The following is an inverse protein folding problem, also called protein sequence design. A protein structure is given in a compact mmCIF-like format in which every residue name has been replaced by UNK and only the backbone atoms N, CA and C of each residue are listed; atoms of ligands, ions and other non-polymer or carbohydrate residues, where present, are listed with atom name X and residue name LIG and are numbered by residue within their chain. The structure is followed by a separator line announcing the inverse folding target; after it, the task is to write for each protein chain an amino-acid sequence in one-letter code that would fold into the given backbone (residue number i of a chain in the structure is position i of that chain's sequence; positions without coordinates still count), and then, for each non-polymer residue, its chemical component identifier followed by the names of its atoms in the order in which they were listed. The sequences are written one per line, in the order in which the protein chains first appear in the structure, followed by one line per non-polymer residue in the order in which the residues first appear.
data_IF_007267974776
#
_entry.id   IF_007267974776
#
_cell.length_a   1.000
_cell.length_b   1.000
_cell.length_c   1.000
_cell.angle_alpha   90.00
_cell.angle_beta   90.00
_cell.angle_gamma   90.00
#
_symmetry.space_group_name_H-M   'P 1'
#
loop_
_entity.id
_entity.type
_entity.pdbx_description
1 polymer ?
#
# COMPACT_ATOMS: atom_id res chain seq x y z
N UNK A 1 -3.50 -8.17 0.47
CA UNK A 1 -4.53 -8.62 1.50
C UNK A 1 -4.19 -8.14 2.67
N UNK A 2 -5.29 -7.15 3.36
CA UNK A 2 -4.66 -6.96 4.90
C UNK A 2 -5.24 -7.66 5.71
N UNK A 3 -4.82 -8.12 6.48
CA UNK A 3 -4.53 -8.84 7.50
C UNK A 3 -5.51 -8.39 8.88
N UNK A 4 -6.59 -9.06 9.17
CA UNK A 4 -7.62 -8.65 10.53
C UNK A 4 -6.77 -9.37 11.47
N UNK A 5 -6.44 -7.97 12.57
CA UNK A 5 -6.04 -8.26 13.74
C UNK A 5 -6.94 -7.65 14.77
N UNK A 6 -7.87 -8.71 16.01
CA UNK A 6 -8.31 -7.39 16.89
C UNK A 6 -7.49 -7.46 17.81
N UNK A 7 -7.96 -6.25 19.06
CA UNK A 7 -6.98 -6.25 20.54
C UNK A 7 -5.43 -5.06 20.21
N UNK A 8 -5.39 -4.74 18.46
CA UNK A 8 -3.89 -4.22 18.51
C UNK A 8 -3.85 -3.12 19.38
N UNK A 9 -4.95 -2.00 19.61
CA UNK A 9 -4.78 -0.70 19.92
C UNK A 9 -4.28 -1.13 21.62
N UNK A 10 -5.49 -2.33 22.44
CA UNK A 10 -5.30 -2.52 23.86
C UNK A 10 -4.03 -3.34 23.55
N UNK A 11 -3.08 -3.97 23.34
CA UNK A 11 -2.00 -4.31 23.02
C UNK A 11 -1.11 -3.86 23.60
N UNK A 12 -0.82 -2.71 22.25
CA UNK A 12 0.35 -1.35 21.91
C UNK A 12 0.00 -0.51 23.52
N UNK A 13 -1.20 -0.15 24.46
CA UNK A 13 -1.64 0.38 25.56
C UNK A 13 -1.12 -0.23 26.11
N UNK A 14 -1.13 -1.61 26.95
CA UNK A 14 -0.65 -2.45 27.82
C UNK A 14 0.61 -2.64 27.63
N UNK A 15 1.50 -2.78 26.86
CA UNK A 15 3.18 -2.87 26.70
C UNK A 15 3.82 -1.40 26.87
N UNK A 16 2.88 0.05 26.26
CA UNK A 16 3.66 0.71 26.75
C UNK A 16 3.79 1.35 28.15
N UNK A 17 2.08 0.60 28.74
CA UNK A 17 2.20 1.29 30.39
C UNK A 17 2.99 -0.23 31.11
N UNK A 18 3.75 -0.96 30.30
CA UNK A 18 4.43 -1.90 31.15
C UNK A 18 5.81 -1.16 30.92
N UNK A 19 6.59 -1.74 29.27
CA UNK A 19 7.86 -0.73 28.89
C UNK A 19 7.72 -0.30 27.56
N UNK A 20 7.70 1.03 27.04
CA UNK A 20 7.90 1.66 26.09
C UNK A 20 9.03 1.34 25.16
N UNK A 21 10.04 0.53 25.69
CA UNK A 21 10.83 0.23 24.78
C UNK A 21 10.66 -1.33 23.84
N UNK A 22 9.38 -1.87 24.70
CA UNK A 22 9.08 -3.09 23.76
C UNK A 22 8.15 -3.11 22.57
N UNK A 23 7.54 -1.94 23.28
CA UNK A 23 7.16 -1.37 21.61
C UNK A 23 7.44 -0.96 20.61
N UNK A 24 9.01 -0.20 20.94
CA UNK A 24 9.58 0.53 19.67
C UNK A 24 10.23 -0.93 19.10
N UNK A 25 10.85 -1.58 19.79
CA UNK A 25 11.03 -3.08 19.31
C UNK A 25 10.21 -4.06 18.77
N UNK A 26 9.74 -4.07 19.08
CA UNK A 26 8.45 -4.85 18.05
C UNK A 26 7.77 -3.68 17.10
N UNK A 27 7.47 -2.61 16.88
CA UNK A 27 7.39 -1.69 15.61
C UNK A 27 8.92 -1.71 14.87
N UNK A 28 9.81 -1.78 15.45
CA UNK A 28 11.01 -2.01 14.17
C UNK A 28 11.14 -3.13 13.86
N UNK A 29 10.76 -4.41 14.39
CA UNK A 29 10.62 -5.66 13.87
C UNK A 29 9.75 -5.68 12.97
N UNK A 30 8.61 -5.37 13.17
CA UNK A 30 7.43 -4.83 11.81
C UNK A 30 7.60 -4.23 10.96
N UNK A 31 8.59 -3.33 11.19
CA UNK A 31 9.16 -2.21 10.37
C UNK A 31 10.27 -3.12 9.25
N UNK A 32 11.06 -3.79 9.82
CA UNK A 32 11.91 -4.13 8.97
C UNK A 32 11.58 -5.32 8.20
N UNK A 33 10.36 -6.36 8.13
CA UNK A 33 9.79 -7.22 7.79
C UNK A 33 9.31 -6.60 6.74
N UNK A 34 8.41 -5.41 6.80
CA UNK A 34 7.75 -4.65 5.94
C UNK A 34 8.19 -3.95 4.83
N UNK A 35 9.76 -2.93 5.34
CA UNK A 35 10.25 -2.45 4.24
C UNK A 35 10.51 -3.04 2.78
N UNK A 36 10.89 -4.76 2.72
CA UNK A 36 11.27 -5.09 1.65
C UNK A 36 9.83 -5.30 1.11
N UNK A 37 8.29 -5.13 0.90
CA UNK A 37 7.44 -4.80 0.23
C UNK A 37 7.05 -3.38 -0.14
N UNK A 38 7.55 -2.89 0.50
CA UNK A 38 7.61 -1.18 -0.18
C UNK A 38 8.15 -1.29 -1.02
N UNK A 39 9.82 -1.64 -1.12
CA UNK A 39 10.92 -1.84 -2.38
C UNK A 39 10.66 -2.62 -3.15
N UNK A 40 10.30 -3.53 -3.36
CA UNK A 40 9.58 -4.76 -4.32
C UNK A 40 8.38 -3.95 -4.82
N UNK A 41 7.36 -3.00 -4.11
CA UNK A 41 6.50 -2.49 -4.48
C UNK A 41 7.34 -0.78 -5.39
N UNK A 42 8.33 -0.39 -5.16
CA UNK A 42 8.28 0.39 -5.87
C UNK A 42 9.50 -0.20 -7.02
N UNK A 43 10.06 -1.38 -7.28
CA UNK A 43 10.63 -1.81 -8.47
C UNK A 43 9.54 -2.28 -9.55
N UNK A 44 8.07 -2.50 -8.92
CA UNK A 44 6.82 -2.71 -10.37
C UNK A 44 6.75 -1.84 -10.74
N UNK A 45 7.22 0.06 -10.43
CA UNK A 45 6.25 1.08 -11.13
C UNK A 45 7.40 1.28 -12.59
N UNK A 46 6.07 1.16 -13.87
CA UNK A 46 7.18 1.53 -14.86
C UNK A 46 7.86 2.61 -15.15
N UNK A 47 8.81 3.08 -15.89
CA UNK A 47 9.53 4.70 -16.32
C UNK A 47 8.61 5.06 -17.42
N UNK A 48 8.95 6.03 -17.49
CA UNK A 48 7.98 7.05 -18.29
C UNK A 48 7.87 6.74 -19.78
N UNK A 49 9.08 6.10 -20.01
CA UNK A 49 9.15 5.57 -21.35
C UNK A 49 7.90 3.80 -21.61
N UNK A 50 7.75 3.37 -20.61
CA UNK A 50 7.27 2.22 -20.64
C UNK A 50 6.00 2.58 -20.30
N UNK A 51 5.30 3.27 -19.75
CA UNK A 51 3.72 3.69 -19.95
C UNK A 51 3.34 4.44 -21.36
N UNK A 52 2.55 4.21 -21.38
CA UNK A 52 1.72 4.97 -23.05
C UNK A 52 1.89 6.59 -22.54
N UNK A 53 2.93 7.30 -23.66
CA UNK A 53 3.46 8.17 -24.31
C UNK A 53 2.61 9.32 -23.74
N UNK A 54 0.90 9.57 -23.91
CA UNK A 54 0.05 10.27 -24.10
C UNK A 54 -0.44 10.19 -22.29
N UNK A 55 -0.06 9.34 -21.22
CA UNK A 55 -0.04 9.45 -20.04
C UNK A 55 1.04 10.33 -19.37
N UNK A 56 2.42 9.49 -19.88
CA UNK A 56 3.58 10.75 -19.26
C UNK A 56 3.62 11.98 -19.81
N UNK A 57 2.69 12.59 -20.94
CA UNK A 57 2.77 13.98 -21.33
C UNK A 57 2.41 14.72 -20.19
N UNK A 58 2.79 15.79 -19.52
CA UNK A 58 1.56 16.84 -19.20
C UNK A 58 1.25 17.94 -20.23
N UNK A 59 -0.30 17.84 -20.35
CA UNK A 59 -1.28 18.45 -21.10
C UNK A 59 -2.41 19.42 -20.29
N UNK A 60 -1.98 20.34 -19.66
CA UNK A 60 -2.29 21.23 -18.60
C UNK A 60 -2.45 22.68 -20.02
N UNK A 61 -3.49 23.33 -19.40
CA UNK A 61 -3.12 24.32 -19.93
C UNK A 61 -3.80 25.68 -18.70
N UNK A 62 -3.31 27.14 -18.75
CA UNK A 62 -3.77 28.19 -17.51
C UNK A 62 -5.12 27.83 -17.40
N UNK A 63 -6.44 27.92 -18.68
CA UNK A 63 -7.41 28.39 -18.76
C UNK A 63 -8.45 26.45 -18.28
N UNK A 64 -7.92 25.74 -17.96
CA UNK A 64 -8.43 24.57 -17.89
C UNK A 64 -9.06 24.88 -16.34
N UNK A 65 -10.60 24.93 -16.36
CA UNK A 65 -11.83 24.90 -15.03
C UNK A 65 -11.74 23.81 -14.51
N UNK A 66 -11.22 22.89 -14.83
CA UNK A 66 -11.17 21.15 -14.50
C UNK A 66 -9.96 20.68 -13.63
N UNK A 67 -10.66 19.78 -12.73
CA UNK A 67 -9.17 19.19 -12.80
C UNK A 67 -8.27 18.16 -13.40
N UNK A 68 -7.42 18.06 -14.39
CA UNK A 68 -7.19 17.13 -15.53
C UNK A 68 -6.84 16.00 -15.08
N UNK A 69 -7.06 14.93 -15.78
CA UNK A 69 -6.34 13.98 -15.13
C UNK A 69 -4.99 13.89 -14.79
N UNK A 70 -4.48 12.84 -13.63
CA UNK A 70 -3.13 12.92 -13.33
C UNK A 70 -1.82 12.26 -14.30
N UNK A 71 -1.14 12.87 -14.82
CA UNK A 71 -0.07 12.30 -15.67
C UNK A 71 0.67 11.39 -15.05
N UNK A 72 1.31 10.44 -15.77
CA UNK A 72 2.62 9.90 -15.18
C UNK A 72 3.67 10.23 -14.95
N UNK A 73 4.05 10.11 -13.58
CA UNK A 73 5.59 10.47 -13.58
C UNK A 73 6.16 9.18 -12.55
N UNK A 74 7.41 8.62 -13.13
CA UNK A 74 8.24 7.81 -12.48
C UNK A 74 8.17 7.81 -10.84
N UNK A 75 9.40 9.12 -11.36
CA UNK A 75 9.55 9.47 -9.71
C UNK A 75 8.65 10.09 -8.27
N UNK A 76 7.70 10.86 -9.20
CA UNK A 76 6.05 10.66 -8.22
C UNK A 76 5.55 9.66 -7.91
N UNK A 77 5.61 8.55 -8.64
CA UNK A 77 5.04 7.24 -8.44
C UNK A 77 5.89 6.50 -7.42
N UNK A 78 7.50 6.16 -7.78
CA UNK A 78 8.25 5.42 -6.93
C UNK A 78 8.27 6.50 -5.50
N UNK A 79 8.39 7.59 -5.17
CA UNK A 79 8.60 8.51 -4.26
C UNK A 79 7.41 8.10 -3.49
N UNK A 80 6.36 8.21 -3.87
CA UNK A 80 4.92 8.09 -3.64
C UNK A 80 4.57 6.80 -2.62
N UNK A 81 5.49 5.78 -2.81
CA UNK A 81 5.84 4.49 -2.36
C UNK A 81 5.96 4.98 -0.69
N UNK A 82 5.40 4.80 0.09
CA UNK A 82 5.57 4.42 1.39
C UNK A 82 5.33 3.64 3.12
N UNK A 83 6.10 3.45 3.72
CA UNK A 83 5.37 2.76 4.52
C UNK A 83 5.39 3.61 6.03
N UNK A 84 3.74 3.56 6.73
CA UNK A 84 3.56 4.22 7.80
C UNK A 84 3.66 3.04 8.64
N UNK A 85 3.73 3.39 9.97
CA UNK A 85 3.30 2.60 11.64
C UNK A 85 2.48 3.61 11.98
N UNK A 86 1.48 3.22 13.47
CA UNK A 86 0.41 3.49 13.84
C UNK A 86 -0.51 3.83 13.52
N UNK A 87 -1.89 3.87 13.45
CA UNK A 87 -3.43 3.88 13.58
C UNK A 87 -4.04 4.76 13.08
N UNK A 88 -4.14 4.75 11.84
CA UNK A 88 -5.17 5.40 10.57
C UNK A 88 -6.58 6.08 11.87
N UNK A 89 -7.45 7.21 11.27
CA UNK A 89 -8.20 7.59 11.36
C UNK A 89 -9.37 6.04 11.27
N UNK A 90 -10.09 5.40 11.95
CA UNK A 90 -11.31 4.44 11.86
C UNK A 90 -12.01 4.88 10.43
N UNK A 91 -12.41 3.88 9.93
CA UNK A 91 -13.39 3.91 8.79
C UNK A 91 -14.44 3.87 9.42
N UNK A 92 -15.63 4.35 8.12
CA UNK A 92 -17.22 3.49 8.79
C UNK A 92 -17.55 2.42 9.12
N UNK A 93 -16.44 1.48 9.05
CA UNK A 93 -17.00 0.17 9.48
C UNK A 93 -15.81 -0.31 11.00
N UNK A 94 -15.46 0.89 11.13
CA UNK A 94 -14.39 0.77 12.31
C UNK A 94 -13.28 0.47 12.51
N UNK A 95 -12.75 -0.27 10.99
CA UNK A 95 -11.59 -0.41 11.25
C UNK A 95 -10.13 1.11 10.66
N UNK A 96 -9.12 0.33 11.24
CA UNK A 96 -8.34 1.38 11.22
C UNK A 96 -6.47 0.78 10.81
N UNK A 97 -6.02 1.14 10.25
CA UNK A 97 -4.35 0.58 9.35
C UNK A 97 -3.34 1.03 10.62
N UNK A 98 -2.65 -0.07 10.59
CA UNK A 98 -1.45 -0.05 12.07
C UNK A 98 -0.02 0.06 10.85
N UNK A 99 0.40 -0.40 10.56
CA UNK A 99 1.43 -1.41 9.89
C UNK A 99 1.25 -1.18 8.36
N UNK A 100 1.13 -0.62 7.73
CA UNK A 100 0.75 -0.43 6.08
C UNK A 100 2.02 0.37 4.92
N UNK A 101 2.22 -0.19 3.97
CA UNK A 101 2.46 0.64 2.60
C UNK A 101 1.18 1.01 2.11
N UNK A 102 1.71 2.42 1.35
CA UNK A 102 0.58 3.06 0.62
C UNK A 102 1.66 3.63 -0.35
N UNK A 103 0.44 4.31 -1.27
CA UNK A 103 1.08 5.16 -2.59
C UNK A 103 0.17 6.68 -2.18
N UNK A 104 0.90 7.82 -1.71
CA UNK A 104 0.45 8.87 -2.00
C UNK A 104 0.21 9.47 -3.56
N UNK A 105 1.05 9.16 -4.30
CA UNK A 105 0.77 9.72 -5.25
C UNK A 105 -0.82 9.53 -6.41
N UNK A 106 -1.41 10.14 -7.26
CA UNK A 106 -2.27 9.50 -7.83
C UNK A 106 -1.18 8.71 -9.37
N UNK A 107 -1.18 8.81 -10.07
CA UNK A 107 -0.26 8.53 -10.94
C UNK A 107 0.27 6.91 -10.53
N UNK A 108 1.11 6.97 -9.28
CA UNK A 108 1.08 5.11 -8.60
C UNK A 108 -0.13 4.75 -8.44
N UNK A 109 -1.38 5.44 -8.04
CA UNK A 109 -2.57 4.74 -7.38
C UNK A 109 -3.50 4.30 -8.91
N UNK A 110 -2.99 5.41 -9.85
CA UNK A 110 -3.75 4.48 -10.61
C UNK A 110 -3.67 3.97 -11.88
N UNK A 111 -2.17 3.57 -11.97
CA UNK A 111 -0.97 2.30 -11.90
C UNK A 111 -1.49 0.82 -11.51
N UNK A 112 -1.68 1.19 -9.80
CA UNK A 112 -1.62 0.15 -9.22
C UNK A 112 -3.59 -0.79 -9.42
N UNK A 113 -4.55 -0.28 -9.45
CA UNK A 113 -5.22 -0.22 -9.67
C UNK A 113 -6.72 -0.06 -10.92
N UNK A 114 -5.95 0.46 -12.19
CA UNK A 114 -6.73 0.69 -13.31
C UNK A 114 -7.09 -0.80 -13.98
N UNK A 115 -8.30 -0.79 -14.18
CA UNK A 115 -8.80 -2.01 -14.57
C UNK A 115 -9.42 -2.77 -13.80
N UNK A 116 -9.07 -2.85 -12.26
CA UNK A 116 -9.69 -3.73 -11.02
C UNK A 116 -11.19 -3.59 -11.19
N UNK A 117 -11.72 -2.75 -11.37
CA UNK A 117 -13.44 -2.47 -11.40
C UNK A 117 -13.81 -2.58 -12.85
N UNK A 118 -13.30 -2.27 -13.82
CA UNK A 118 -13.74 -2.39 -15.32
C UNK A 118 -12.81 -2.45 -16.15
N UNK A 119 -12.05 -3.48 -16.33
CA UNK A 119 -11.50 -3.88 -17.15
C UNK A 119 -11.26 -3.95 -18.66
N UNK A 120 -12.53 -3.62 -18.91
CA UNK A 120 -12.69 -3.45 -20.42
C UNK A 120 -13.10 -1.62 -20.60
N UNK A 121 -12.07 -1.18 -19.25
CA UNK A 121 -12.77 0.46 -19.20
C UNK A 121 -14.00 1.12 -18.97
N UNK A 122 -14.57 2.35 -18.68
CA UNK A 122 -16.04 2.55 -18.30
C UNK A 122 -16.79 2.64 -18.77
N UNK A 123 -17.76 2.09 -19.45
CA UNK A 123 -18.70 2.88 -20.15
C UNK A 123 -19.65 4.00 -20.06
N UNK A 124 -19.06 4.90 -19.23
CA UNK A 124 -19.17 6.10 -18.78
C UNK A 124 -18.10 7.53 -19.15
N UNK A 125 -17.14 6.56 -19.72
CA UNK A 125 -16.23 7.26 -20.42
C UNK A 125 -16.80 8.43 -20.96
N UNK A 126 -15.76 9.82 -21.05
CA UNK A 126 -16.29 10.71 -21.94
C UNK A 126 -15.18 11.07 -22.70
N UNK A 127 -13.84 10.09 -22.97
CA UNK A 127 -13.07 10.16 -23.56
C UNK A 127 -13.56 10.39 -25.67
N UNK A 128 -13.09 11.06 -26.52
CA UNK A 128 -13.34 10.96 -27.79
C UNK A 128 -12.85 9.89 -28.39
N UNK A 129 -12.19 8.82 -27.99
CA UNK A 129 -11.67 7.47 -27.90
C UNK A 129 -12.31 6.56 -27.67
N UNK A 130 -13.67 5.94 -27.80
CA UNK A 130 -14.36 4.94 -26.96
C UNK A 130 -13.99 3.93 -25.98
N UNK A 131 -12.45 3.50 -27.13
CA UNK A 131 -11.60 2.26 -26.63
C UNK A 131 -10.41 2.51 -25.73
N UNK A 132 -10.16 4.43 -25.66
CA UNK A 132 -9.15 4.98 -24.70
C UNK A 132 -9.11 4.10 -23.48
N UNK A 133 -9.69 3.77 -22.63
CA UNK A 133 -10.00 3.31 -21.76
C UNK A 133 -9.74 1.62 -21.62
N UNK A 134 -9.69 1.01 -22.48
CA UNK A 134 -9.36 -0.55 -23.17
C UNK A 134 -7.89 -0.61 -23.22
N UNK A 135 -7.57 0.66 -23.60
CA UNK A 135 -6.04 0.28 -24.27
C UNK A 135 -5.15 1.24 -23.36
N UNK A 136 -5.51 1.82 -22.35
CA UNK A 136 -4.90 2.25 -21.17
C UNK A 136 -4.86 0.96 -20.14
N UNK A 137 -5.77 0.10 -19.91
CA UNK A 137 -5.62 -1.14 -19.17
C UNK A 137 -5.13 -2.57 -19.93
N UNK A 138 -4.99 -2.25 -20.81
CA UNK A 138 -4.53 -3.14 -21.40
C UNK A 138 -2.78 -3.00 -21.81
N UNK A 139 -2.35 -1.51 -21.69
CA UNK A 139 -0.65 -1.31 -21.64
C UNK A 139 -0.68 -1.58 -20.57
N UNK A 140 -1.23 -1.16 -19.05
CA UNK A 140 -0.94 -1.54 -17.52
C UNK A 140 -0.55 -2.78 -17.52
N UNK A 141 -1.29 -3.90 -18.28
CA UNK A 141 -1.39 -5.17 -17.80
C UNK A 141 -0.05 -5.88 -18.53
N UNK A 142 -0.04 -5.10 -19.62
CA UNK A 142 1.07 -5.66 -20.24
C UNK A 142 2.56 -5.57 -19.35
N UNK A 143 2.88 -4.29 -18.76
CA UNK A 143 3.96 -4.14 -17.93
C UNK A 143 3.97 -5.20 -16.62
N UNK A 144 2.45 -4.67 -16.04
CA UNK A 144 2.63 -5.53 -14.92
C UNK A 144 1.01 -6.22 -14.51
N UNK A 145 0.99 -7.57 -14.35
CA UNK A 145 -0.62 -8.00 -14.02
C UNK A 145 -0.90 -7.62 -12.96
N UNK A 146 -2.69 -7.36 -12.27
CA UNK A 146 -3.10 -7.63 -11.61
C UNK A 146 -2.79 -8.30 -10.78
N UNK A 147 -1.88 -8.87 -9.66
CA UNK A 147 -1.96 -10.05 -8.40
C UNK A 147 -3.21 -9.58 -7.06
N UNK A 148 -3.17 -10.93 -6.63
CA UNK A 148 -4.01 -10.64 -5.72
C UNK A 148 -6.02 -10.90 -5.92
N UNK A 149 -6.79 -10.79 -5.10
CA UNK A 149 -7.97 -11.20 -5.07
C UNK A 149 -9.34 -10.38 -4.92
N UNK A 150 -10.68 -9.92 -5.81
CA UNK A 150 -11.35 -8.96 -5.57
C UNK A 150 -10.50 -7.26 -5.26
N UNK A 151 -11.23 -7.02 -3.99
CA UNK A 151 -10.59 -5.50 -4.17
C UNK A 151 -9.20 -5.04 -3.55
N UNK A 152 -8.76 -6.57 -3.07
CA UNK A 152 -7.34 -6.37 -2.98
C UNK A 152 -6.22 -7.06 -3.60
N UNK A 153 -6.70 -6.81 -4.85
CA UNK A 153 -5.51 -6.88 -5.70
C UNK A 153 -5.10 -5.71 -6.67
N UNK A 154 -3.89 -5.89 -7.01
CA UNK A 154 -3.14 -4.32 -7.69
C UNK A 154 -1.64 -5.11 -8.59
N UNK A 155 -0.82 -3.95 -9.27
CA UNK A 155 0.21 -3.86 -9.78
C UNK A 155 1.31 -4.07 -9.21
N UNK A 156 1.14 -3.12 -7.97
CA UNK A 156 2.88 -2.49 -7.49
C UNK A 156 2.72 -3.17 -5.91
N UNK A 157 1.79 -2.25 -5.10
CA UNK A 157 2.16 -2.61 -3.68
C UNK A 157 1.12 -4.25 -3.39
N UNK A 158 -0.23 -3.97 -3.72
CA UNK A 158 -0.85 -5.74 -3.67
C UNK A 158 0.10 -6.75 -4.58
N UNK A 159 0.35 -6.59 -5.41
CA UNK A 159 1.41 -7.41 -6.23
C UNK A 159 2.46 -7.58 -4.94
N UNK A 160 3.35 -6.63 -4.40
CA UNK A 160 4.36 -6.62 -3.78
C UNK A 160 4.25 -7.40 -2.15
N UNK A 161 3.04 -7.46 -1.80
CA UNK A 161 2.51 -7.70 -0.63
C UNK A 161 2.36 -9.37 -0.94
N UNK A 162 1.80 -9.61 -2.12
CA UNK A 162 1.00 -10.90 -2.34
C UNK A 162 2.14 -11.92 -2.35
N UNK A 163 3.36 -11.70 -2.94
CA UNK A 163 4.79 -12.58 -3.10
C UNK A 163 5.49 -12.26 -1.99
N UNK A 164 5.13 -11.56 -1.45
CA UNK A 164 6.10 -11.31 0.33
C UNK A 164 5.36 -12.24 1.37
N UNK A 165 4.11 -12.00 1.14
CA UNK A 165 3.14 -12.45 1.73
C UNK A 165 3.26 -13.30 3.15
N UNK A 166 4.02 -14.66 2.12
CA UNK A 166 4.36 -16.13 2.70
C UNK A 166 5.98 -16.02 4.01
N UNK A 167 6.76 -14.93 3.56
CA UNK A 167 7.90 -14.49 4.17
C UNK A 167 7.45 -13.31 5.63
N UNK A 168 6.40 -12.31 5.19
CA UNK A 168 6.71 -11.36 6.58
C UNK A 168 5.63 -11.50 7.46
N UNK A 169 4.50 -12.77 7.31
CA UNK A 169 3.51 -13.08 7.95
C UNK A 169 3.86 -13.57 9.25
N UNK A 170 5.09 -14.62 8.86
CA UNK A 170 5.93 -15.18 10.22
C UNK A 170 6.67 -14.42 10.69
N UNK A 171 6.89 -13.48 10.28
CA UNK A 171 8.50 -12.17 10.70
C UNK A 171 7.61 -11.53 11.25
N UNK A 172 5.91 -11.21 11.41
CA UNK A 172 5.39 -10.27 11.89
C UNK A 172 4.78 -11.15 13.37
N UNK A 173 4.20 -12.56 12.95
CA UNK A 173 3.89 -13.12 14.39
C UNK A 173 5.33 -13.05 15.57
N UNK A 174 6.16 -13.73 14.82
CA UNK A 174 7.22 -13.77 15.71
C UNK A 174 7.91 -12.15 16.36
N UNK A 175 7.76 -11.37 16.24
CA UNK A 175 7.76 -10.11 16.69
C UNK A 175 7.21 -9.98 17.74
N UNK A 176 5.71 -10.40 17.55
CA UNK A 176 4.48 -10.12 18.62
C UNK A 176 4.78 -11.29 19.58
N UNK A 177 5.39 -12.64 19.41
CA UNK A 177 5.41 -13.84 20.44
C UNK A 177 6.71 -13.31 21.23
N UNK A 178 7.47 -12.64 20.60
CA UNK A 178 9.00 -12.25 21.16
C UNK A 178 8.67 -11.16 22.50
N UNK A 179 7.50 -10.06 22.24
CA UNK A 179 7.15 -9.36 23.47
C UNK A 179 6.10 -10.25 24.34
N UNK A 180 5.11 -11.02 23.72
CA UNK A 180 4.27 -11.81 24.91
C UNK A 180 5.60 -12.58 25.54
N UNK A 181 6.50 -13.12 25.08
CA UNK A 181 7.09 -13.99 25.95
C UNK A 181 8.14 -13.08 26.94
N UNK A 182 8.50 -12.09 26.90
CA UNK A 182 8.84 -11.21 27.48
C UNK A 182 8.43 -10.52 28.80
N UNK A 183 6.96 -10.04 28.54
CA UNK A 183 5.99 -10.04 29.01
C UNK A 183 5.36 -11.08 30.47
N UNK A 184 5.25 -12.05 29.72
CA UNK A 184 5.14 -13.50 30.95
C UNK A 184 6.45 -14.14 31.28
N UNK A 185 7.28 -13.62 31.07
CA UNK A 185 8.42 -14.20 31.64
C UNK A 185 8.80 -13.62 33.15
N UNK A 186 7.88 -12.33 33.19
CA UNK A 186 8.21 -11.11 34.62
C UNK A 186 9.57 -10.83 34.84
N UNK A 187 9.87 -10.71 33.26
CA UNK A 187 11.20 -9.64 33.03
C UNK A 187 10.73 -7.85 32.79
N UNK A 188 9.50 -7.91 32.80
CA UNK A 188 8.98 -6.50 33.20
C UNK A 188 7.47 -6.30 33.83
N UNK A 189 8.11 -6.07 35.28
CA UNK A 189 7.16 -5.34 36.20
C UNK A 189 7.00 -4.01 35.91
N UNK A 190 5.20 -4.06 36.24
CA UNK A 190 4.25 -2.87 36.29
C UNK A 190 5.43 -1.74 36.86
N UNK A 191 5.32 -0.73 36.11
CA UNK A 191 5.65 0.25 36.46
C UNK A 191 5.21 1.29 37.48
N UNK A 192 5.19 0.82 39.02
CA UNK A 192 4.09 1.37 39.95
C UNK A 192 3.84 2.24 39.90
#
# INVERSE_FOLDING_TARGET
MPINVTGVKELIKAMDAVDSNLNKEMQAEIKAAMIPVRDKAKGYLPSNSEVLSGWAKINVTAEQKYRAFPFYNQDVARNGVYYSKGSTRRNQSGFSLNNFVANKSASGAIFETAGRKNPRGSSNSKSLNPNAGIHFIESAENLSQLKGEGNQRGRAIYRAWYEESYNIIPAVIKAIDKVATKFNNGQLKKVA
#
